data_IF_861957728849
#
_entry.id   IF_861957728849
#
_cell.length_a   1.000
_cell.length_b   1.000
_cell.length_c   1.000
_cell.angle_alpha   90.00
_cell.angle_beta   90.00
_cell.angle_gamma   90.00
#
_symmetry.space_group_name_H-M   'P 1'
#
loop_
_entity.id
_entity.type
_entity.pdbx_description
1 polymer ?
#
# COMPACT_ATOMS: atom_id res chain seq x y z
N UNK A 1 -0.91 -15.98 1.37
CA UNK A 1 -0.27 -14.43 1.38
C UNK A 1 0.64 -14.12 2.32
N UNK A 2 1.87 -14.27 1.60
CA UNK A 2 2.92 -13.66 2.79
C UNK A 2 2.53 -12.61 3.46
N UNK A 3 2.12 -12.82 4.71
CA UNK A 3 1.64 -11.33 5.97
C UNK A 3 2.75 -10.86 6.68
N UNK A 4 3.19 -9.77 6.95
CA UNK A 4 4.29 -8.87 7.00
C UNK A 4 3.18 -8.73 8.34
N UNK A 5 3.95 -8.23 10.03
CA UNK A 5 3.13 -8.37 10.95
C UNK A 5 3.94 -8.83 12.61
N UNK A 6 3.67 -7.68 13.20
CA UNK A 6 4.09 -8.32 14.51
C UNK A 6 3.02 -9.20 15.41
N UNK A 7 3.04 -10.14 16.07
CA UNK A 7 2.51 -11.18 16.89
C UNK A 7 1.40 -9.88 17.81
N UNK A 8 -0.09 -9.96 17.40
CA UNK A 8 -0.93 -8.42 18.45
C UNK A 8 -0.81 -6.99 17.83
N UNK A 9 -0.07 -7.58 16.19
CA UNK A 9 -0.36 -5.81 15.85
C UNK A 9 -1.12 -5.31 15.36
N UNK A 10 -1.51 -4.15 15.34
CA UNK A 10 -2.79 -3.78 14.65
C UNK A 10 -3.05 -3.51 13.33
N UNK A 11 -1.52 -3.75 12.84
CA UNK A 11 -1.89 -3.77 10.88
C UNK A 11 -0.96 -5.16 10.53
N UNK A 12 -1.46 -5.28 9.32
CA UNK A 12 -0.39 -6.09 8.50
C UNK A 12 -0.29 -5.69 7.11
N UNK A 13 0.46 -6.18 6.78
CA UNK A 13 1.01 -5.97 5.53
C UNK A 13 1.09 -7.05 4.56
N UNK A 14 1.06 -6.77 3.59
CA UNK A 14 1.12 -8.21 2.13
C UNK A 14 1.68 -6.71 0.63
N UNK A 15 2.34 -7.95 0.06
CA UNK A 15 2.92 -7.94 -0.93
C UNK A 15 1.69 -8.06 -2.09
N UNK A 16 1.27 -7.42 -2.91
CA UNK A 16 0.62 -7.21 -3.77
C UNK A 16 0.75 -7.38 -5.15
N UNK A 17 0.66 -8.38 -6.04
CA UNK A 17 1.10 -9.14 -7.22
C UNK A 17 0.18 -9.45 -8.18
N UNK A 18 -0.99 -9.31 -8.15
CA UNK A 18 -2.13 -9.42 -8.88
C UNK A 18 -3.29 -8.53 -8.14
N UNK A 19 -4.14 -8.09 -9.61
CA UNK A 19 -5.43 -7.55 -8.80
C UNK A 19 -6.62 -8.43 -8.92
N UNK A 20 -6.62 -9.97 -8.99
CA UNK A 20 -7.32 -10.78 -8.99
C UNK A 20 -7.92 -10.81 -7.66
N UNK A 21 -9.26 -11.05 -6.92
CA UNK A 21 -9.54 -11.55 -5.86
C UNK A 21 -9.71 -12.65 -5.59
N UNK A 22 -9.77 -13.66 -6.78
CA UNK A 22 -9.91 -14.66 -6.59
C UNK A 22 -8.56 -15.75 -6.15
N UNK A 23 -7.17 -14.66 -6.48
CA UNK A 23 -5.93 -15.66 -6.25
C UNK A 23 -5.59 -15.00 -4.77
N UNK A 24 -6.37 -13.75 -4.05
CA UNK A 24 -6.14 -12.91 -3.03
C UNK A 24 -5.11 -12.03 -3.15
N UNK A 25 -5.32 -11.55 -4.26
CA UNK A 25 -4.09 -10.29 -5.00
C UNK A 25 -2.68 -10.55 -4.76
N UNK A 26 -2.40 -12.12 -4.55
CA UNK A 26 -0.42 -12.21 -4.42
C UNK A 26 -0.64 -13.82 -5.12
N UNK A 27 0.23 -14.24 -5.96
CA UNK A 27 0.44 -15.48 -6.72
C UNK A 27 2.22 -15.78 -6.33
N UNK A 28 2.71 -16.75 -6.37
CA UNK A 28 3.93 -16.87 -5.92
C UNK A 28 4.90 -16.96 -7.43
N UNK A 29 4.65 -16.92 -8.40
CA UNK A 29 5.12 -17.39 -9.90
C UNK A 29 5.07 -15.65 -10.48
N UNK A 30 4.04 -14.97 -9.80
CA UNK A 30 3.73 -13.58 -10.76
C UNK A 30 5.12 -12.84 -10.31
N UNK A 31 5.52 -12.04 -11.36
CA UNK A 31 7.03 -11.25 -11.70
C UNK A 31 6.43 -9.54 -11.81
N UNK A 32 5.21 -9.78 -10.91
CA UNK A 32 4.90 -8.17 -11.06
C UNK A 32 4.33 -7.92 -9.45
N UNK A 33 5.08 -6.64 -9.23
CA UNK A 33 4.34 -6.18 -7.98
C UNK A 33 3.46 -4.58 -8.29
N UNK A 34 2.59 -4.98 -7.73
CA UNK A 34 1.63 -3.61 -7.84
C UNK A 34 1.55 -2.65 -6.22
N UNK A 35 2.10 -2.83 -5.27
CA UNK A 35 2.23 -2.10 -4.06
C UNK A 35 1.94 -3.28 -2.88
N UNK A 36 1.96 -2.37 -1.40
CA UNK A 36 1.80 -2.74 -0.50
C UNK A 36 0.82 -2.59 -0.15
N UNK A 37 0.25 -3.86 0.63
CA UNK A 37 -1.59 -3.56 1.60
C UNK A 37 -1.33 -3.40 2.17
N UNK A 38 -2.29 -2.87 3.04
CA UNK A 38 -2.08 -2.42 4.51
C UNK A 38 -3.37 -3.27 4.76
N UNK A 39 -3.70 -3.79 6.18
CA UNK A 39 -4.98 -4.41 6.90
C UNK A 39 -4.92 -4.40 8.57
N UNK A 40 -6.16 -4.09 8.75
CA UNK A 40 -6.32 -4.37 9.81
C UNK A 40 -6.44 -6.24 10.71
N UNK A 41 -6.58 -6.58 9.58
CA UNK A 41 -7.20 -8.44 9.93
C UNK A 41 -6.44 -8.62 8.07
N UNK A 42 -5.90 -10.16 8.84
CA UNK A 42 -5.06 -10.91 8.00
C UNK A 42 -5.61 -11.74 7.12
N UNK A 43 -7.16 -11.80 7.44
CA UNK A 43 -7.94 -12.52 6.68
C UNK A 43 -8.28 -12.22 5.51
N UNK A 44 -8.08 -12.54 3.86
CA UNK A 44 -8.46 -12.53 2.84
C UNK A 44 -9.89 -12.83 2.53
N UNK A 45 -10.09 -13.52 3.37
CA UNK A 45 -11.99 -14.54 3.36
C UNK A 45 -12.38 -13.71 2.96
N UNK A 46 -12.44 -12.39 4.40
CA UNK A 46 -13.03 -11.11 4.44
C UNK A 46 -13.03 -10.31 3.70
N UNK A 47 -14.41 -9.82 3.10
CA UNK A 47 -14.65 -8.63 1.59
C UNK A 47 -13.41 -7.53 2.16
N UNK A 48 -13.65 -7.40 3.51
CA UNK A 48 -13.25 -6.03 4.38
C UNK A 48 -11.46 -6.25 4.04
N UNK A 49 -11.11 -6.92 3.53
CA UNK A 49 -9.56 -7.35 3.82
C UNK A 49 -8.61 -6.06 2.65
N UNK A 50 -8.09 -5.54 3.35
CA UNK A 50 -7.13 -4.00 2.57
C UNK A 50 -7.98 -2.13 2.81
N UNK A 51 -7.28 -1.86 3.42
CA UNK A 51 -7.79 -0.34 3.59
C UNK A 51 -7.08 0.25 2.82
N UNK A 52 -5.51 -0.32 2.57
CA UNK A 52 -4.92 0.61 1.36
C UNK A 52 -4.18 -0.39 1.09
N UNK A 53 -3.46 0.49 -0.37
CA UNK A 53 -1.83 -0.03 -1.23
C UNK A 53 -1.38 1.03 -1.45
N UNK A 54 -0.02 0.43 -1.16
CA UNK A 54 0.81 2.03 -1.40
C UNK A 54 1.55 1.45 -2.79
N UNK A 55 1.86 2.68 -3.57
CA UNK A 55 3.03 1.87 -4.78
C UNK A 55 3.69 2.89 -4.65
N UNK A 56 5.23 2.63 -4.84
CA UNK A 56 6.18 3.77 -4.55
C UNK A 56 6.56 3.49 -6.59
N UNK A 57 6.68 4.80 -6.80
CA UNK A 57 7.00 5.04 -8.45
C UNK A 57 7.22 6.13 -8.68
N UNK A 58 7.90 6.43 -10.00
CA UNK A 58 9.16 7.39 -10.30
C UNK A 58 8.68 7.67 -12.25
N UNK A 59 8.98 8.83 -11.80
CA UNK A 59 8.82 9.62 -13.51
C UNK A 59 7.34 10.08 -13.88
N UNK A 60 6.90 10.51 -14.82
CA UNK A 60 5.40 11.06 -15.33
C UNK A 60 4.56 9.99 -14.92
N UNK A 61 3.20 10.12 -14.73
CA UNK A 61 2.02 8.98 -14.64
C UNK A 61 1.46 9.43 -15.48
N UNK A 62 0.88 8.96 -16.65
CA UNK A 62 0.36 9.04 -17.69
C UNK A 62 -0.89 9.06 -17.16
N UNK A 63 -1.57 7.75 -16.42
CA UNK A 63 -2.72 7.07 -15.74
C UNK A 63 -2.45 6.85 -14.31
N UNK A 64 -2.51 7.36 -13.20
CA UNK A 64 -3.02 6.81 -12.02
C UNK A 64 -3.87 5.13 -12.04
N UNK A 65 -3.55 4.12 -12.30
CA UNK A 65 -3.78 2.57 -12.34
C UNK A 65 -3.15 1.95 -11.90
N UNK A 66 -3.61 1.07 -11.08
CA UNK A 66 -2.34 0.08 -10.82
C UNK A 66 -1.75 -0.79 -11.80
N UNK A 67 -2.75 -0.78 -12.61
CA UNK A 67 -1.99 -1.71 -14.40
C UNK A 67 -0.66 -0.51 -14.81
N UNK A 68 -0.75 0.55 -14.69
CA UNK A 68 -0.47 1.56 -15.59
C UNK A 68 1.22 1.74 -14.32
N UNK A 69 0.85 1.72 -13.00
CA UNK A 69 1.80 2.01 -12.16
C UNK A 69 2.60 0.66 -11.91
N UNK A 70 2.24 -0.39 -11.74
CA UNK A 70 3.14 -1.64 -11.56
C UNK A 70 4.57 -1.67 -12.51
N UNK A 71 4.77 -2.62 -11.50
CA UNK A 71 6.27 -3.02 -11.88
C UNK A 71 6.95 -4.75 -11.89
N UNK A 72 8.14 -5.01 -12.71
CA UNK A 72 8.19 -6.29 -12.16
C UNK A 72 9.22 -6.44 -10.94
N UNK A 73 9.55 -7.66 -10.88
CA UNK A 73 10.19 -7.61 -9.98
C UNK A 73 11.14 -9.00 -9.90
N UNK A 74 12.24 -9.12 -9.18
CA UNK A 74 12.54 -10.80 -9.09
C UNK A 74 12.56 -11.22 -7.48
N UNK A 75 12.04 -12.30 -7.37
CA UNK A 75 11.28 -13.01 -6.38
C UNK A 75 12.82 -13.49 -5.74
N UNK A 76 13.34 -13.64 -6.39
CA UNK A 76 14.96 -14.30 -5.99
C UNK A 76 15.73 -13.79 -5.38
N UNK A 77 15.13 -12.17 -5.62
CA UNK A 77 15.97 -11.65 -5.09
C UNK A 77 15.82 -10.20 -3.76
N UNK A 78 14.15 -10.94 -3.91
CA UNK A 78 13.29 -10.38 -2.86
C UNK A 78 13.14 -11.29 -1.32
N UNK A 79 12.64 -10.59 -0.46
CA UNK A 79 12.04 -11.40 0.85
C UNK A 79 11.00 -10.93 0.93
N UNK A 80 10.09 -12.04 1.47
CA UNK A 80 8.37 -11.65 1.99
C UNK A 80 8.80 -12.65 3.07
N UNK A 81 8.78 -11.98 4.25
CA UNK A 81 8.41 -12.60 5.58
C UNK A 81 7.58 -12.17 6.84
N UNK A 82 7.33 -12.76 7.87
CA UNK A 82 6.91 -12.31 9.02
C UNK A 82 6.86 -11.14 9.59
N UNK A 83 8.47 -10.40 9.20
CA UNK A 83 9.27 -9.33 10.07
C UNK A 83 9.63 -8.18 8.96
N UNK A 84 9.39 -8.57 7.25
CA UNK A 84 10.34 -7.95 6.64
C UNK A 84 9.48 -8.05 5.24
N UNK A 85 9.19 -6.92 4.55
CA UNK A 85 9.07 -7.19 2.90
C UNK A 85 9.83 -5.91 2.36
N UNK A 86 10.80 -7.16 1.70
CA UNK A 86 11.93 -6.55 0.74
C UNK A 86 11.89 -6.59 -0.50
N UNK A 87 12.06 -5.55 -1.44
CA UNK A 87 12.00 -5.89 -2.78
C UNK A 87 12.48 -4.78 -4.06
N UNK A 88 12.94 -4.65 -5.17
CA UNK A 88 13.37 -3.94 -5.98
C UNK A 88 12.45 -4.00 -7.35
N UNK A 89 11.86 -2.81 -7.28
CA UNK A 89 11.05 -2.11 -8.52
C UNK A 89 11.61 -2.01 -10.10
N UNK A 90 11.81 -2.90 -10.68
CA UNK A 90 12.93 -3.01 -11.58
C UNK A 90 12.49 -2.22 -13.06
N UNK A 91 11.31 -1.59 -13.16
CA UNK A 91 11.19 -0.37 -13.95
C UNK A 91 11.22 0.97 -13.46
N UNK A 92 10.97 1.08 -12.01
CA UNK A 92 11.41 2.47 -11.66
C UNK A 92 12.73 2.44 -11.07
N UNK A 93 13.45 1.17 -11.07
CA UNK A 93 14.78 0.79 -10.22
C UNK A 93 14.74 1.27 -8.84
N UNK A 94 13.52 1.07 -7.92
CA UNK A 94 12.84 1.57 -6.66
C UNK A 94 13.36 -0.17 -6.41
N UNK A 95 14.19 0.55 -4.92
CA UNK A 95 14.16 -0.42 -3.87
C UNK A 95 13.49 -0.28 -2.56
N UNK A 96 12.88 -0.91 -1.74
CA UNK A 96 12.09 -0.50 -0.98
C UNK A 96 12.05 -1.97 0.37
N UNK A 97 12.00 -1.64 1.30
CA UNK A 97 11.55 -2.57 2.87
C UNK A 97 10.79 -2.17 3.55
N UNK A 98 9.82 -2.63 4.47
CA UNK A 98 8.90 -2.41 4.99
C UNK A 98 9.43 -3.49 6.33
N UNK A 99 9.22 -2.71 7.41
CA UNK A 99 9.24 -3.37 8.58
C UNK A 99 8.22 -2.90 9.60
N UNK A 100 7.20 -3.88 9.99
CA UNK A 100 6.28 -4.22 10.67
C UNK A 100 6.15 -3.87 12.15
N UNK A 101 5.60 -2.71 13.14
CA UNK A 101 5.82 -2.32 14.27
C UNK A 101 4.39 -2.74 14.57
N UNK A 102 4.08 -2.81 16.25
CA UNK A 102 2.99 -3.27 17.38
C UNK A 102 1.61 -2.05 16.49
N UNK A 103 2.00 -0.63 16.24
CA UNK A 103 0.28 0.51 15.44
C UNK A 103 0.63 0.75 14.46
N UNK A 104 1.99 0.09 13.49
CA UNK A 104 2.14 0.72 12.19
C UNK A 104 3.17 -0.21 11.81
N UNK A 105 4.20 0.39 10.79
CA UNK A 105 4.77 0.19 10.01
C UNK A 105 5.92 1.48 9.35
N UNK A 106 7.75 1.02 9.02
CA UNK A 106 7.78 1.94 8.14
C UNK A 106 8.24 1.42 7.27
N UNK A 107 8.10 2.48 5.91
CA UNK A 107 8.43 2.03 4.71
C UNK A 107 9.45 3.08 4.18
N UNK A 108 10.40 2.13 3.81
CA UNK A 108 11.90 2.78 3.52
C UNK A 108 11.91 2.56 1.94
N UNK A 109 11.80 3.81 0.71
CA UNK A 109 12.14 3.82 -0.58
C UNK A 109 13.04 4.07 -0.58
N UNK A 110 13.86 3.89 -1.31
CA UNK A 110 15.45 3.92 -2.17
C UNK A 110 14.95 4.48 -3.66
N UNK A 111 14.73 5.77 -3.98
CA UNK A 111 14.26 6.47 -4.95
C UNK A 111 15.94 6.35 -6.19
N UNK A 112 15.90 5.98 -7.30
CA UNK A 112 17.09 6.38 -7.66
C UNK A 112 16.88 7.38 -9.12
N UNK A 113 15.70 7.04 -9.34
CA UNK A 113 15.14 8.34 -10.53
C UNK A 113 15.00 9.82 -10.14
N UNK A 114 14.38 10.75 -10.45
CA UNK A 114 13.96 12.38 -10.23
C UNK A 114 12.46 11.61 -10.42
N UNK A 115 11.72 12.80 -9.66
CA UNK A 115 10.15 12.59 -9.86
C UNK A 115 9.39 11.44 -9.34
N UNK A 116 9.67 11.62 -8.03
CA UNK A 116 9.33 10.54 -6.95
C UNK A 116 7.93 10.32 -6.38
N UNK A 117 7.31 9.41 -6.39
CA UNK A 117 5.91 9.61 -6.17
C UNK A 117 5.68 8.46 -5.20
N UNK A 118 4.79 8.42 -4.17
CA UNK A 118 3.89 7.45 -3.49
C UNK A 118 2.29 7.35 -3.52
N UNK A 119 1.83 6.67 -5.00
CA UNK A 119 0.92 6.24 -5.39
C UNK A 119 -0.31 5.44 -3.85
N UNK A 120 -1.18 5.99 -3.25
CA UNK A 120 -2.29 5.80 -2.30
C UNK A 120 -3.43 5.01 -3.47
N UNK A 121 -3.94 3.73 -3.37
CA UNK A 121 -5.09 3.52 -3.69
C UNK A 121 -6.00 2.94 -2.54
N UNK A 122 -7.22 3.57 -2.51
CA UNK A 122 -8.10 3.38 -1.16
C UNK A 122 -9.43 2.77 -1.78
N UNK A 123 -9.55 1.76 -1.19
CA UNK A 123 -11.07 1.38 -1.62
C UNK A 123 -11.94 1.72 -0.92
N UNK A 124 -12.93 1.61 -1.32
CA UNK A 124 -14.60 2.21 -0.55
C UNK A 124 -14.59 3.46 -0.21
N UNK A 125 -15.31 4.09 0.50
CA UNK A 125 -15.16 5.30 0.88
C UNK A 125 -14.01 5.89 1.80
N UNK A 126 -13.77 7.05 1.25
CA UNK A 126 -12.31 7.57 2.03
C UNK A 126 -12.40 9.25 2.21
N UNK A 127 -11.45 10.15 3.08
CA UNK A 127 -11.53 10.98 3.22
C UNK A 127 -9.84 11.23 3.85
N UNK A 128 -9.10 12.06 2.60
CA UNK A 128 -7.66 12.30 2.90
C UNK A 128 -7.54 13.84 3.39
N UNK A 129 -6.23 14.31 4.52
CA UNK A 129 -6.34 15.40 5.32
C UNK A 129 -4.91 15.78 5.42
N UNK A 130 -4.59 16.45 4.54
CA UNK A 130 -3.12 17.14 4.81
C UNK A 130 -2.84 17.80 6.28
N UNK A 131 -2.25 17.12 7.38
CA UNK A 131 -2.14 17.86 8.48
C UNK A 131 -1.14 18.89 8.25
N UNK A 132 -0.16 18.21 8.01
CA UNK A 132 1.09 19.57 7.58
C UNK A 132 2.11 19.22 6.47
N UNK A 133 3.11 19.62 6.78
CA UNK A 133 4.15 19.29 5.11
C UNK A 133 4.68 17.34 5.23
N UNK A 134 4.70 16.65 5.99
CA UNK A 134 4.71 15.80 6.39
C UNK A 134 4.45 14.80 6.65
N UNK A 135 2.88 15.02 7.12
CA UNK A 135 1.94 14.37 7.68
C UNK A 135 0.49 14.20 6.64
N UNK A 136 -0.43 13.19 6.24
CA UNK A 136 -1.31 12.85 5.97
C UNK A 136 -2.39 11.88 6.20
N UNK A 137 -3.03 12.18 6.68
CA UNK A 137 -4.70 11.66 7.93
C UNK A 137 -5.17 11.37 6.46
N UNK A 138 -5.83 9.93 7.18
CA UNK A 138 -6.83 9.23 6.09
C UNK A 138 -7.82 8.44 6.84
N UNK A 139 -8.77 8.69 6.50
CA UNK A 139 -10.35 7.63 6.48
C UNK A 139 -10.68 6.85 5.72
N UNK A 140 -11.03 5.37 5.69
CA UNK A 140 -11.23 4.60 5.55
C UNK A 140 -12.72 3.41 5.58
N UNK A 141 -13.20 3.73 4.88
CA UNK A 141 -14.52 2.69 5.12
C UNK A 141 -14.79 1.91 4.06
N UNK A 142 -14.13 0.56 4.14
CA UNK A 142 -14.37 -0.76 2.70
C UNK A 142 -14.36 -1.85 3.34
N UNK A 143 -16.23 -1.29 3.55
CA UNK A 143 -17.21 -2.14 3.87
C UNK A 143 -17.63 -3.58 2.86
N UNK A 144 -18.18 -4.68 2.94
CA UNK A 144 -18.17 -5.85 2.42
C UNK A 144 -18.77 -6.76 2.61
N UNK A 145 -19.59 -6.47 4.12
CA UNK A 145 -20.15 -7.59 4.42
C UNK A 145 -20.02 -8.41 6.25
N UNK A 146 -18.62 -8.33 6.17
CA UNK A 146 -18.12 -8.90 7.06
C UNK A 146 -17.91 -8.01 8.30
N UNK A 147 -17.82 -6.90 8.69
CA UNK A 147 -17.30 -5.81 9.25
C UNK A 147 -18.86 -4.86 9.97
N UNK A 148 -18.86 -4.02 11.09
CA UNK A 148 -20.09 -2.92 10.83
C UNK A 148 -19.87 -2.03 9.70
N UNK A 149 -21.28 -2.00 9.11
CA UNK A 149 -20.85 -0.66 8.45
C UNK A 149 -20.21 0.57 8.10
N UNK A 150 -19.93 0.31 9.31
CA UNK A 150 -19.98 2.46 10.14
C UNK A 150 -18.45 2.15 10.14
N UNK A 151 -17.85 0.87 10.40
CA UNK A 151 -16.56 0.88 11.41
C UNK A 151 -15.05 1.37 10.01
N UNK A 152 -14.42 2.53 10.77
CA UNK A 152 -13.74 3.22 9.81
C UNK A 152 -12.28 2.73 10.61
N UNK A 153 -11.41 2.60 9.36
CA UNK A 153 -9.84 2.56 9.88
C UNK A 153 -8.72 4.12 9.50
N UNK A 154 -8.41 4.05 10.13
CA UNK A 154 -7.88 5.45 10.66
C UNK A 154 -6.16 5.12 10.39
N UNK A 155 -5.01 5.76 9.03
CA UNK A 155 -4.54 6.16 9.66
C UNK A 155 -3.26 7.35 9.51
N UNK A 156 -2.43 7.69 9.77
CA UNK A 156 -1.22 8.76 9.53
C UNK A 156 0.05 7.78 8.74
N UNK A 157 0.03 8.83 7.40
CA UNK A 157 1.38 8.55 6.91
C UNK A 157 2.06 9.44 7.35
N UNK A 158 3.52 9.20 8.00
CA UNK A 158 4.53 10.40 8.64
C UNK A 158 5.84 9.92 7.15
N UNK A 159 5.99 11.51 6.66
CA UNK A 159 6.97 11.23 5.61
C UNK A 159 8.21 11.92 6.37
N UNK A 160 9.54 11.45 6.22
CA UNK A 160 10.63 11.93 6.55
C UNK A 160 11.25 13.25 5.44
N UNK A 161 11.05 13.32 4.11
CA UNK A 161 10.72 14.23 3.17
C UNK A 161 9.69 15.58 3.19
N UNK A 162 9.90 16.40 2.92
CA UNK A 162 8.44 17.41 3.02
C UNK A 162 7.64 17.03 1.67
N UNK A 163 6.57 17.03 1.55
CA UNK A 163 5.44 16.79 1.18
C UNK A 163 5.79 17.76 -0.52
N UNK A 164 6.29 18.24 -1.62
CA UNK A 164 6.55 19.46 -2.39
C UNK A 164 4.75 19.42 -3.25
N UNK A 165 4.16 17.97 -3.16
CA UNK A 165 2.85 18.24 -4.15
C UNK A 165 2.27 17.16 -3.53
N UNK A 166 1.02 17.04 -3.52
CA UNK A 166 0.26 15.74 -3.28
C UNK A 166 -1.26 16.11 -4.39
N UNK A 167 -2.26 15.18 -4.65
CA UNK A 167 -3.21 15.16 -5.18
C UNK A 167 -4.12 14.03 -4.61
N UNK A 168 -5.50 14.52 -4.58
CA UNK A 168 -6.41 13.45 -4.60
C UNK A 168 -7.26 13.89 -5.36
N UNK A 169 -8.07 12.95 -6.24
CA UNK A 169 -8.92 13.17 -7.01
C UNK A 169 -10.22 13.76 -6.49
N UNK A 170 -11.16 14.70 -6.31
CA UNK A 170 -12.43 14.80 -5.52
C UNK A 170 -12.95 13.44 -5.32
N UNK A 171 -13.01 13.15 -3.73
CA UNK A 171 -13.92 12.27 -3.79
C UNK A 171 -15.62 12.71 -4.27
N UNK A 172 -15.82 12.07 -4.85
CA UNK A 172 -17.31 12.05 -5.16
C UNK A 172 -18.26 12.23 -4.48
N UNK A 173 -18.23 13.04 -3.36
CA UNK A 173 -19.24 12.63 -2.45
C UNK A 173 -19.83 14.35 -2.49
N UNK A 174 -21.10 14.07 -3.32
CA UNK A 174 -22.53 14.82 -3.29
C UNK A 174 -23.06 14.30 -2.05
#
# INVERSE_FOLDING_TARGET
LPYTGVPFGMNFYAPQTTDQKGSWWFHPEDRTFQGYRVTHQPSPWMGDFSHLLMTPVSGSLSELSLFHAQSSYRPEESLFSPVEINLTQLRYQITSQLIPSMYGGILTIDYQQKDNHLLLTLPGRYQVKQLDDHQVAVKVINYSGCEDPDFSFYFVLHFEQPLTKWFAPSSGED
#
